data_IF_312776369286
#
_entry.id   IF_312776369286
#
_cell.length_a   1.000
_cell.length_b   1.000
_cell.length_c   1.000
_cell.angle_alpha   90.00
_cell.angle_beta   90.00
_cell.angle_gamma   90.00
#
_symmetry.space_group_name_H-M   'P 1'
#
loop_
_entity.id
_entity.type
_entity.pdbx_description
1 polymer ?
#
# COMPACT_ATOMS: atom_id res chain seq x y z
N UNK A 1 -13.87 7.46 -19.24
CA UNK A 1 -14.02 7.38 -18.32
C UNK A 1 -13.38 8.63 -17.48
N UNK A 2 -13.92 9.49 -16.38
CA UNK A 2 -13.10 10.29 -15.52
C UNK A 2 -12.02 9.90 -14.95
N UNK A 3 -10.41 10.00 -14.79
CA UNK A 3 -9.89 9.54 -13.77
C UNK A 3 -10.44 9.39 -12.27
N UNK A 4 -10.86 8.71 -11.92
CA UNK A 4 -11.39 8.54 -10.70
C UNK A 4 -10.63 9.23 -9.87
N UNK A 5 -11.16 9.98 -8.89
CA UNK A 5 -10.24 10.53 -7.49
C UNK A 5 -9.99 9.93 -6.74
N UNK A 6 -9.03 10.16 -6.18
CA UNK A 6 -8.35 9.40 -5.12
C UNK A 6 -9.20 8.83 -4.23
N UNK A 7 -10.11 9.70 -3.47
CA UNK A 7 -10.81 8.95 -2.42
C UNK A 7 -12.02 8.34 -2.57
N UNK A 8 -12.45 8.07 -4.18
CA UNK A 8 -13.37 7.50 -4.53
C UNK A 8 -12.85 5.97 -4.68
N UNK A 9 -11.55 6.21 -5.39
CA UNK A 9 -10.93 4.64 -5.23
C UNK A 9 -10.23 4.31 -3.79
N UNK A 10 -9.81 5.45 -3.19
CA UNK A 10 -9.74 4.63 -1.21
C UNK A 10 -11.64 3.59 -0.92
N UNK A 11 -12.25 4.76 -1.36
CA UNK A 11 -13.27 3.89 -0.90
C UNK A 11 -13.63 2.54 -0.82
N UNK A 12 -14.06 2.61 -2.21
CA UNK A 12 -14.15 1.58 -3.25
C UNK A 12 -13.36 0.41 -2.80
N UNK A 13 -11.80 0.78 -2.55
CA UNK A 13 -10.84 -0.63 -2.50
C UNK A 13 -10.98 -1.00 -0.82
N UNK A 14 -11.58 -0.11 -0.44
CA UNK A 14 -11.51 -0.53 1.24
C UNK A 14 -12.93 -1.12 0.98
N UNK A 15 -14.11 -1.09 0.72
CA UNK A 15 -15.28 -1.58 0.58
C UNK A 15 -15.34 -3.23 -0.08
N UNK A 16 -14.50 -3.22 -1.23
CA UNK A 16 -13.91 -4.26 -1.77
C UNK A 16 -13.06 -5.48 -0.83
N UNK A 17 -12.46 -5.14 0.04
CA UNK A 17 -11.53 -5.71 0.70
C UNK A 17 -12.70 -6.41 2.19
N UNK A 18 -13.83 -5.23 2.86
CA UNK A 18 -14.69 -5.70 3.91
C UNK A 18 -15.40 -6.55 3.51
N UNK A 19 -16.17 -6.84 1.95
CA UNK A 19 -16.97 -7.63 1.46
C UNK A 19 -16.31 -8.88 1.47
N UNK A 20 -15.71 -9.70 1.44
CA UNK A 20 -14.88 -10.52 1.17
C UNK A 20 -15.20 -11.37 -0.71
N UNK A 21 -13.76 -11.89 -0.93
CA UNK A 21 -14.47 -12.68 -2.86
C UNK A 21 -15.67 -12.84 -2.77
N UNK A 22 -16.04 -13.01 -3.88
CA UNK A 22 -17.02 -13.80 -4.22
C UNK A 22 -18.68 -13.23 -4.09
N UNK A 23 -18.73 -11.66 -3.30
CA UNK A 23 -19.75 -10.75 -2.81
C UNK A 23 -19.80 -10.23 -4.26
N UNK A 24 -21.04 -9.63 -4.48
CA UNK A 24 -21.52 -8.45 -5.06
C UNK A 24 -20.70 -7.30 -5.23
N UNK A 25 -20.65 -6.96 -3.07
CA UNK A 25 -19.70 -5.62 -3.34
C UNK A 25 -18.33 -5.58 -3.86
N UNK A 26 -17.73 -7.16 -3.40
CA UNK A 26 -16.80 -7.09 -4.08
C UNK A 26 -16.56 -6.94 -5.46
N UNK A 27 -17.42 -8.06 -6.06
CA UNK A 27 -17.01 -7.66 -7.89
C UNK A 27 -17.53 -6.34 -8.17
N UNK A 28 -18.85 -5.36 -7.62
CA UNK A 28 -18.75 -4.25 -8.04
C UNK A 28 -17.59 -3.17 -7.33
N UNK A 29 -16.81 -3.07 -6.61
CA UNK A 29 -15.46 -2.63 -6.29
C UNK A 29 -14.46 -2.67 -7.08
N UNK A 30 -13.73 -4.15 -7.30
CA UNK A 30 -12.73 -4.48 -7.98
C UNK A 30 -11.93 -3.94 -8.73
N UNK A 31 -12.87 -2.91 -9.63
CA UNK A 31 -12.41 -1.98 -10.34
C UNK A 31 -10.97 -1.01 -9.42
N UNK A 32 -11.63 -0.71 -8.60
CA UNK A 32 -10.61 0.30 -7.59
C UNK A 32 -9.18 -0.64 -7.42
N UNK A 33 -9.01 -1.48 -6.96
CA UNK A 33 -7.97 -2.37 -6.87
C UNK A 33 -7.57 -2.27 -8.61
N UNK A 34 -7.45 -2.84 -9.52
CA UNK A 34 -7.37 -2.73 -10.81
C UNK A 34 -6.74 -0.96 -11.06
N UNK A 35 -6.92 -0.45 -10.70
CA UNK A 35 -6.69 1.12 -10.85
C UNK A 35 -5.94 1.76 -10.03
N UNK A 36 -5.99 0.77 -8.55
CA UNK A 36 -4.56 1.10 -7.78
C UNK A 36 -3.32 0.42 -8.06
N UNK A 37 -3.56 -0.92 -8.97
CA UNK A 37 -2.41 -1.33 -9.07
C UNK A 37 -1.46 -0.84 -10.54
N UNK A 38 -2.65 -0.59 -11.08
CA UNK A 38 -2.19 0.25 -12.70
C UNK A 38 -1.81 0.92 -12.34
N UNK A 39 -2.02 2.06 -11.23
CA UNK A 39 -1.19 3.66 -11.24
C UNK A 39 0.06 3.45 -10.19
N UNK A 40 0.57 2.25 -9.52
CA UNK A 40 1.80 1.69 -9.19
C UNK A 40 2.74 1.93 -10.20
N UNK A 41 2.75 1.29 -11.58
CA UNK A 41 3.22 1.42 -12.65
C UNK A 41 3.23 2.45 -13.65
N UNK A 42 2.05 3.09 -13.78
CA UNK A 42 2.18 4.67 -14.12
C UNK A 42 2.46 5.87 -13.24
N UNK A 43 2.02 5.75 -12.00
CA UNK A 43 1.70 6.96 -11.38
C UNK A 43 2.16 6.52 -9.99
N UNK A 44 3.31 6.10 -9.13
CA UNK A 44 3.60 5.88 -8.08
C UNK A 44 3.52 6.77 -7.16
N UNK A 45 3.57 7.72 -7.35
CA UNK A 45 3.36 9.00 -6.36
C UNK A 45 1.86 9.14 -6.12
N UNK A 46 0.81 9.09 -7.06
CA UNK A 46 -0.33 8.62 -7.43
C UNK A 46 -0.85 7.72 -5.99
N UNK A 47 -0.50 6.60 -7.12
CA UNK A 47 -0.66 5.24 -5.95
C UNK A 47 -0.31 5.58 -4.90
N UNK A 48 0.98 6.18 -4.26
CA UNK A 48 1.06 6.30 -2.37
C UNK A 48 0.16 7.24 -2.15
N UNK A 49 -0.39 7.99 -2.75
CA UNK A 49 -1.32 9.16 -2.32
C UNK A 49 -2.55 8.24 -1.49
N UNK A 50 -3.10 7.41 -2.34
CA UNK A 50 -4.06 6.54 -2.42
C UNK A 50 -3.92 5.68 -1.28
N UNK A 51 -2.80 5.01 -1.19
CA UNK A 51 -2.52 4.25 0.06
C UNK A 51 -2.46 5.11 1.24
N UNK A 52 -2.04 6.14 1.32
CA UNK A 52 -2.24 7.25 2.61
C UNK A 52 -3.99 7.47 2.99
N UNK A 53 -4.80 7.67 1.86
CA UNK A 53 -5.89 7.94 2.15
C UNK A 53 -6.52 7.12 2.78
N UNK A 54 -6.38 5.56 1.61
CA UNK A 54 -6.93 4.50 2.65
C UNK A 54 -6.56 3.60 4.35
N UNK A 55 -5.27 4.04 4.54
CA UNK A 55 -4.90 4.25 6.00
C UNK A 55 -5.48 5.12 6.82
N UNK A 56 -5.95 6.22 6.41
CA UNK A 56 -6.64 7.27 6.86
C UNK A 56 -8.08 7.18 7.00
N UNK A 57 -8.98 6.35 6.14
CA UNK A 57 -10.23 6.09 6.33
C UNK A 57 -10.63 4.93 7.02
N UNK A 58 -9.72 3.74 7.06
CA UNK A 58 -9.82 2.89 8.09
C UNK A 58 -8.52 2.14 8.42
N UNK A 59 -8.90 2.45 9.70
CA UNK A 59 -7.20 1.79 10.46
C UNK A 59 -7.10 -0.10 11.17
N UNK A 60 -8.25 -0.41 10.10
CA UNK A 60 -8.49 -1.91 10.69
C UNK A 60 -7.52 -2.86 10.31
N UNK A 61 -7.01 -3.63 11.32
CA UNK A 61 -6.17 -4.63 11.25
C UNK A 61 -6.06 -5.29 9.47
N UNK A 62 -7.62 -5.82 8.92
CA UNK A 62 -7.71 -6.42 7.83
C UNK A 62 -7.23 -5.41 6.64
N UNK A 63 -7.54 -4.05 6.53
CA UNK A 63 -7.13 -3.39 5.80
C UNK A 63 -5.61 -2.74 5.60
N UNK A 64 -5.01 -2.31 6.95
CA UNK A 64 -3.32 -2.09 7.23
C UNK A 64 -2.61 -3.69 6.74
N UNK A 65 -3.36 -4.66 6.47
CA UNK A 65 -2.59 -6.24 6.07
C UNK A 65 -2.36 -6.21 5.06
N UNK A 66 -3.19 -6.01 3.68
CA UNK A 66 -4.20 -6.00 2.76
C UNK A 66 -2.86 -4.71 2.11
N UNK A 67 -2.99 -3.78 2.39
CA UNK A 67 -1.99 -2.83 2.10
C UNK A 67 -0.58 -3.37 1.92
N UNK A 68 -0.17 -3.55 3.08
CA UNK A 68 1.35 -3.94 3.30
C UNK A 68 1.80 -5.11 1.97
N UNK A 69 0.93 -6.65 2.49
CA UNK A 69 1.04 -7.46 1.51
C UNK A 69 0.23 -7.55 0.08
N UNK A 70 0.99 -6.70 -0.39
CA UNK A 70 0.10 -5.91 -2.07
C UNK A 70 0.58 -4.56 -2.25
N UNK A 71 -0.27 -3.67 -2.14
CA UNK A 71 0.63 -2.25 -3.03
C UNK A 71 1.90 -1.78 -2.40
N UNK A 72 2.04 -1.58 -1.18
CA UNK A 72 3.07 -1.30 -0.49
C UNK A 72 4.13 -2.17 -0.97
N UNK A 73 4.03 -3.32 -0.72
CA UNK A 73 5.06 -3.93 -1.60
C UNK A 73 5.40 -3.92 -3.01
N UNK A 74 4.37 -4.07 -3.76
CA UNK A 74 4.33 -3.73 -5.21
C UNK A 74 4.84 -2.39 -5.79
N UNK A 75 4.89 -1.05 -4.97
CA UNK A 75 5.43 0.26 -4.87
C UNK A 75 6.97 -0.07 -4.76
N UNK A 76 7.49 -1.19 -3.80
CA UNK A 76 8.79 -1.24 -3.81
C UNK A 76 9.55 -1.76 -4.42
N UNK A 77 8.58 -2.95 -5.03
CA UNK A 77 9.31 -3.91 -6.19
C UNK A 77 9.30 -3.49 -7.42
N UNK A 78 8.46 -2.24 -7.88
CA UNK A 78 8.75 -1.77 -9.12
C UNK A 78 8.65 -0.28 -8.86
N UNK A 79 9.22 0.55 -7.98
CA UNK A 79 9.55 1.85 -7.81
C UNK A 79 10.38 2.41 -6.58
N UNK A 80 10.97 1.77 -5.87
CA UNK A 80 11.34 1.78 -5.09
C UNK A 80 12.54 2.79 -4.74
N UNK A 81 12.97 3.62 -5.71
CA UNK A 81 14.12 5.15 -6.21
C UNK A 81 13.23 6.23 -6.07
N UNK A 82 11.47 5.77 -6.86
CA UNK A 82 10.87 7.12 -7.33
C UNK A 82 10.12 7.24 -5.65
N UNK A 83 9.69 6.32 -4.53
CA UNK A 83 9.10 6.71 -3.53
C UNK A 83 9.62 6.31 -2.26
N UNK A 84 10.62 5.80 -1.91
CA UNK A 84 11.39 5.23 -0.59
C UNK A 84 11.26 6.69 -0.03
N UNK A 85 11.97 7.89 -0.15
CA UNK A 85 11.81 8.86 0.14
C UNK A 85 10.39 9.34 0.78
N UNK A 86 9.52 9.34 -0.10
CA UNK A 86 8.12 9.85 0.43
C UNK A 86 7.53 8.77 1.38
N UNK A 87 7.78 7.39 1.26
CA UNK A 87 7.69 7.01 2.38
C UNK A 87 8.11 6.76 3.59
N UNK A 88 9.64 7.27 3.68
CA UNK A 88 10.44 7.33 5.14
C UNK A 88 9.59 9.15 5.25
N UNK A 89 9.13 10.17 4.69
CA UNK A 89 8.75 10.88 5.16
C UNK A 89 7.27 10.81 5.70
N UNK A 90 6.54 9.90 5.04
CA UNK A 90 5.31 9.73 5.74
C UNK A 90 4.89 8.86 6.89
N UNK A 91 6.03 8.05 7.32
CA UNK A 91 6.36 7.06 7.98
C UNK A 91 7.11 8.02 9.23
N UNK A 92 7.43 9.01 8.77
CA UNK A 92 8.32 9.91 10.32
C UNK A 92 7.12 11.20 9.93
N UNK A 93 6.21 11.73 9.58
CA UNK A 93 5.46 12.38 9.25
C UNK A 93 5.01 12.27 10.99
N UNK A 94 4.52 12.69 12.08
CA UNK A 94 3.78 12.58 13.37
C UNK A 94 3.72 11.41 13.82
N UNK A 95 5.39 10.89 13.45
CA UNK A 95 5.19 9.20 13.77
C UNK A 95 4.13 8.36 13.49
N UNK A 96 3.69 8.42 12.12
CA UNK A 96 2.69 7.64 11.51
C UNK A 96 2.61 6.20 11.90
N UNK A 97 2.10 5.83 13.25
CA UNK A 97 1.93 4.63 13.87
C UNK A 97 1.00 3.61 12.61
N UNK A 98 -0.04 3.80 12.01
CA UNK A 98 -1.00 2.75 10.97
C UNK A 98 -0.27 2.88 10.04
N UNK A 99 0.88 3.90 9.15
CA UNK A 99 1.48 3.57 7.98
C UNK A 99 2.40 2.37 8.26
N UNK A 100 3.88 2.65 9.85
CA UNK A 100 4.70 1.67 9.74
C UNK A 100 3.62 0.26 9.80
N UNK A 101 2.61 0.33 10.84
CA UNK A 101 1.63 -0.91 10.72
C UNK A 101 1.35 -1.51 9.40
N UNK A 102 0.70 -0.79 8.29
CA UNK A 102 0.80 -0.92 7.26
C UNK A 102 1.96 -1.90 6.58
N UNK A 103 3.16 -1.06 6.67
CA UNK A 103 4.57 -1.61 5.86
C UNK A 103 4.64 -2.98 6.49
N UNK A 104 4.74 -3.30 8.04
CA UNK A 104 4.68 -4.32 8.82
C UNK A 104 4.06 -5.89 8.19
N UNK A 105 3.11 -5.67 7.09
CA UNK A 105 2.39 -6.94 6.60
C UNK A 105 3.56 -7.34 5.03
N UNK A 106 4.43 -6.05 4.78
CA UNK A 106 5.37 -6.28 3.63
C UNK A 106 6.03 -7.97 3.82
N UNK A 107 6.43 -8.01 2.42
CA UNK A 107 7.49 -9.65 2.03
C UNK A 107 7.99 -8.77 1.38
N UNK A 108 9.75 -8.51 2.02
CA UNK A 108 10.25 -8.70 0.69
C UNK A 108 11.55 -8.92 0.64
N UNK A 109 11.95 -9.14 -0.42
CA UNK A 109 13.60 -9.66 -0.38
C UNK A 109 15.11 -9.05 -0.94
N UNK A 110 16.20 -9.21 -1.06
CA UNK A 110 17.39 -8.27 -1.57
C UNK A 110 16.78 -8.52 -3.24
N UNK A 111 16.19 -9.59 -3.83
CA UNK A 111 15.76 -9.11 -5.14
C UNK A 111 14.69 -8.11 -5.59
N UNK A 112 14.06 -7.86 -4.97
CA UNK A 112 12.98 -7.06 -4.81
C UNK A 112 12.95 -5.79 -4.81
N UNK A 113 13.90 -4.87 -3.94
CA UNK A 113 14.60 -3.88 -3.59
C UNK A 113 15.70 -2.99 -3.68
N UNK A 114 16.41 -2.70 -4.10
CA UNK A 114 18.27 -2.20 -3.36
C UNK A 114 17.56 -1.74 -1.87
N UNK A 115 16.50 -1.20 -1.74
CA UNK A 115 15.96 -0.59 -0.53
C UNK A 115 15.87 -1.74 0.63
N UNK A 116 16.00 -2.96 0.71
CA UNK A 116 15.33 -3.50 1.63
C UNK A 116 16.02 -2.94 2.83
N UNK A 117 17.22 -2.91 3.31
CA UNK A 117 17.18 -2.67 4.94
C UNK A 117 16.74 -1.15 4.85
N UNK A 118 16.71 -0.09 4.15
CA UNK A 118 15.71 1.30 4.20
C UNK A 118 14.75 1.03 4.45
N UNK A 119 14.10 0.51 4.03
CA UNK A 119 12.30 0.29 3.95
C UNK A 119 12.14 -0.62 5.32
N UNK A 120 13.09 -1.90 6.14
CA UNK A 120 12.77 -2.43 7.43
C UNK A 120 13.15 -1.69 8.64
N UNK A 121 13.83 -0.28 8.65
CA UNK A 121 14.24 0.30 8.93
C UNK A 121 13.39 1.70 9.43
N UNK A 122 13.23 1.97 8.73
CA UNK A 122 11.48 3.19 8.44
C UNK A 122 10.60 2.54 8.79
N UNK A 123 9.74 1.14 8.88
CA UNK A 123 9.17 0.35 9.35
C UNK A 123 9.21 -0.11 10.57
N UNK A 124 10.72 -0.27 10.82
CA UNK A 124 10.96 -0.83 12.50
C UNK A 124 10.49 -1.87 12.98
N UNK A 125 10.98 -3.00 11.77
CA UNK A 125 10.87 -3.90 12.10
C UNK A 125 11.99 -4.72 11.52
N UNK A 126 11.86 -6.06 11.53
CA UNK A 126 13.16 -6.87 10.86
C UNK A 126 12.86 -7.29 10.10
N UNK A 127 13.69 -7.45 8.74
CA UNK A 127 13.37 -8.12 7.64
C UNK A 127 13.00 -9.61 8.22
N UNK A 128 12.26 -10.46 6.70
CA UNK A 128 12.14 -11.94 7.29
C UNK A 128 13.26 -12.72 6.77
N UNK A 129 13.53 -13.88 7.84
CA UNK A 129 14.93 -13.99 7.82
C UNK A 129 14.75 -14.80 6.78
N UNK A 130 16.31 -14.42 6.16
CA UNK A 130 16.52 -15.07 4.78
C UNK A 130 16.75 -16.93 5.60
N UNK A 131 15.66 -17.28 4.87
CA UNK A 131 15.60 -19.36 5.22
C UNK A 131 17.13 -19.82 4.39
#
# INVERSE_FOLDING_TARGET
MEPSDNHSIAKSWIAMHLAGSGTKVYEENFWAFEKLDDLIHKDPHRALEIIKAIIKADSSELILSNLGAGQIEDLMCYNDAAVIDDIQAEAEAEANLLFKKAMSSTWLDSSDTKHLERFYKIAGIQPPLDE
#
